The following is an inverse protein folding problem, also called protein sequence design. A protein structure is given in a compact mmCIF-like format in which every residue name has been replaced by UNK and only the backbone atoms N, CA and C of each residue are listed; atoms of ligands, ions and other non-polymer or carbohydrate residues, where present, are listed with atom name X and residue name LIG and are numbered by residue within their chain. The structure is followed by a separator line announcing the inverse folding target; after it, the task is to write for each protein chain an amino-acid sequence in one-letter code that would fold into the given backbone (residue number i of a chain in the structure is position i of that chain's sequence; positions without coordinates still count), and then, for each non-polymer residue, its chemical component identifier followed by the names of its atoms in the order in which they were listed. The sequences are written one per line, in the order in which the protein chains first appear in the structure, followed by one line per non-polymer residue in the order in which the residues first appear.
data_IF_039287745929
#
_entry.id   IF_039287745929
#
_cell.length_a   1.000
_cell.length_b   1.000
_cell.length_c   1.000
_cell.angle_alpha   90.00
_cell.angle_beta   90.00
_cell.angle_gamma   90.00
#
_symmetry.space_group_name_H-M   'P 1'
#
loop_
_entity.id
_entity.type
_entity.pdbx_description
1 polymer ?
#
# COMPACT_ATOMS: atom_id res chain seq x y z
N UNK A 1 18.32 7.58 -10.05
CA UNK A 1 18.65 8.51 -8.50
C UNK A 1 18.47 7.32 -7.82
N UNK A 2 19.31 6.64 -7.05
CA UNK A 2 18.95 5.45 -6.10
C UNK A 2 18.55 6.12 -4.76
N UNK A 3 17.36 6.09 -4.15
CA UNK A 3 17.10 6.39 -3.14
C UNK A 3 17.43 5.34 -2.08
N UNK A 4 18.34 5.61 -1.13
CA UNK A 4 18.65 4.62 0.09
C UNK A 4 17.53 4.02 0.53
N UNK A 5 17.39 2.79 0.54
CA UNK A 5 16.20 1.69 1.32
C UNK A 5 15.47 2.04 2.41
N UNK A 6 16.84 2.79 3.24
CA UNK A 6 16.39 3.04 4.77
C UNK A 6 15.59 4.52 5.10
N UNK A 7 15.50 5.08 3.94
CA UNK A 7 14.59 6.86 4.72
C UNK A 7 13.00 6.61 3.67
N UNK A 8 12.91 5.60 3.35
CA UNK A 8 11.72 5.12 2.19
C UNK A 8 10.29 4.61 3.77
N UNK A 9 10.66 4.50 4.96
CA UNK A 9 9.26 4.21 5.98
C UNK A 9 9.12 4.94 6.68
N UNK A 10 7.91 5.36 6.99
CA UNK A 10 6.87 6.02 7.81
C UNK A 10 6.96 5.59 9.30
N UNK A 11 6.85 6.25 10.40
CA UNK A 11 6.83 5.65 11.13
C UNK A 11 5.44 5.00 11.65
N UNK A 12 5.32 3.89 12.45
CA UNK A 12 4.47 3.58 12.79
C UNK A 12 3.05 4.46 13.84
N UNK A 13 1.87 4.57 13.44
CA UNK A 13 0.96 5.13 14.18
C UNK A 13 0.15 6.14 13.21
N UNK A 14 0.92 5.97 12.11
CA UNK A 14 0.10 6.53 10.49
C UNK A 14 -1.02 6.53 10.92
N UNK A 15 -1.71 5.85 11.21
CA UNK A 15 -3.30 5.36 11.28
C UNK A 15 -3.79 6.47 12.60
N UNK A 16 -3.41 7.08 13.53
CA UNK A 16 -4.26 8.08 13.84
C UNK A 16 -4.18 9.22 13.60
N UNK A 17 -3.60 9.69 12.05
CA UNK A 17 -3.97 10.65 11.37
C UNK A 17 -4.80 10.95 10.74
N UNK A 18 -6.49 10.62 11.28
CA UNK A 18 -7.71 10.56 10.60
C UNK A 18 -8.10 11.81 9.96
N UNK A 19 -7.75 13.02 10.38
CA UNK A 19 -8.08 14.37 9.41
C UNK A 19 -6.77 14.33 8.07
N UNK A 20 -5.59 13.38 7.93
CA UNK A 20 -4.94 13.53 7.25
C UNK A 20 -5.52 13.23 5.63
N UNK A 21 -5.42 14.39 4.46
CA UNK A 21 -5.86 14.29 3.40
C UNK A 21 -4.99 14.44 2.33
N UNK A 22 -3.73 14.23 2.25
CA UNK A 22 -2.80 13.94 1.37
C UNK A 22 -1.54 12.81 2.19
N UNK A 23 -1.51 11.65 1.41
CA UNK A 23 -0.42 10.59 1.71
C UNK A 23 0.11 10.68 0.02
N UNK A 24 0.98 10.65 -0.18
CA UNK A 24 1.76 10.23 -1.73
C UNK A 24 2.87 9.30 -1.36
N UNK A 25 2.72 8.40 -0.84
CA UNK A 25 3.87 7.27 -0.53
C UNK A 25 3.71 6.50 0.87
N UNK A 26 3.38 5.24 0.57
CA UNK A 26 4.02 4.58 1.62
C UNK A 26 4.77 3.22 1.60
N UNK A 27 5.85 3.28 2.10
CA UNK A 27 6.57 1.65 2.08
C UNK A 27 6.96 0.83 2.99
N UNK A 28 6.41 -0.28 2.84
CA UNK A 28 5.81 -1.23 3.70
C UNK A 28 6.81 -2.58 4.20
N UNK A 29 7.25 -2.80 5.22
CA UNK A 29 8.03 -3.81 5.84
C UNK A 29 7.50 -4.39 6.65
N UNK A 30 8.31 -5.47 7.38
CA UNK A 30 8.03 -6.32 8.42
C UNK A 30 8.76 -5.67 9.17
N UNK A 31 8.87 -4.30 9.97
CA UNK A 31 9.14 -3.58 10.90
C UNK A 31 8.16 -3.16 11.74
N UNK A 32 8.58 -3.49 13.00
CA UNK A 32 7.59 -2.98 13.88
C UNK A 32 7.68 -1.51 14.17
N UNK A 33 8.32 -0.79 14.02
CA UNK A 33 8.13 0.77 14.03
C UNK A 33 7.93 1.31 13.26
N UNK A 34 7.38 0.92 11.73
CA UNK A 34 7.35 1.38 10.47
C UNK A 34 5.62 1.34 10.62
N UNK A 35 4.87 2.26 9.62
CA UNK A 35 3.73 2.02 9.21
C UNK A 35 3.68 0.72 8.36
N UNK A 36 2.33 0.31 8.42
CA UNK A 36 2.21 -1.00 8.04
C UNK A 36 1.22 -0.80 6.86
N UNK A 37 0.68 -1.61 6.35
CA UNK A 37 -0.39 -0.69 5.43
C UNK A 37 -1.61 -0.69 5.92
N UNK A 38 -1.95 -1.82 6.80
CA UNK A 38 -3.14 -2.39 7.66
C UNK A 38 -3.39 -0.25 8.64
N UNK A 39 -2.69 0.58 8.45
CA UNK A 39 -2.10 1.93 9.05
C UNK A 39 -3.54 2.76 8.16
N UNK A 40 -3.54 2.58 6.81
CA UNK A 40 -4.78 3.22 6.13
C UNK A 40 -5.74 2.96 6.82
N UNK A 41 -6.25 2.29 7.31
CA UNK A 41 -7.36 1.61 8.03
C UNK A 41 -8.73 3.10 7.72
N UNK A 42 -7.75 3.67 8.84
CA UNK A 42 -9.03 4.85 9.17
C UNK A 42 -8.61 6.04 8.36
N UNK A 43 -7.77 6.48 7.25
CA UNK A 43 -7.28 7.18 6.57
C UNK A 43 -8.14 7.41 5.23
N UNK A 44 -9.66 7.69 5.89
CA UNK A 44 -10.58 7.95 4.44
C UNK A 44 -10.71 9.11 3.94
N UNK A 45 -9.68 10.39 4.32
CA UNK A 45 -10.45 11.42 4.06
C UNK A 45 -9.02 11.57 3.03
N UNK A 46 -8.12 10.22 2.66
CA UNK A 46 -6.89 10.79 1.84
C UNK A 46 -7.44 10.79 0.26
N UNK A 47 -6.65 11.65 -0.23
CA UNK A 47 -7.34 12.22 -1.81
C UNK A 47 -5.94 12.44 -2.53
N UNK A 48 -6.12 12.39 -3.81
CA UNK A 48 -5.53 12.25 -4.53
C UNK A 48 -4.36 10.81 -5.88
N UNK A 49 -3.02 11.21 -5.24
CA UNK A 49 -2.37 9.82 -5.55
C UNK A 49 -1.74 9.08 -4.46
N UNK A 50 -1.87 7.69 -4.20
CA UNK A 50 -1.13 7.31 -3.78
C UNK A 50 -0.18 6.10 -4.05
N UNK A 51 1.45 6.20 -4.33
CA UNK A 51 2.22 5.06 -4.13
C UNK A 51 2.42 3.98 -2.77
N UNK A 52 2.47 2.83 -3.13
CA UNK A 52 2.99 1.79 -1.86
C UNK A 52 3.50 1.10 -2.98
N UNK A 53 4.75 0.96 -1.80
CA UNK A 53 6.23 0.16 -2.08
C UNK A 53 5.51 -1.25 -1.02
N UNK A 54 5.90 -2.32 -1.48
CA UNK A 54 6.24 -3.33 -0.76
C UNK A 54 8.00 -3.40 -1.03
N UNK A 55 8.71 -3.62 0.71
CA UNK A 55 10.14 -3.52 0.71
C UNK A 55 10.48 -4.63 1.09
N UNK A 56 9.91 -5.48 1.81
CA UNK A 56 9.59 -7.06 2.34
C UNK A 56 8.56 -7.62 2.25
N UNK A 57 8.50 -9.35 2.41
CA UNK A 57 7.54 -9.84 2.92
C UNK A 57 6.45 -9.48 3.99
N UNK A 58 5.29 -9.79 3.84
CA UNK A 58 4.42 -8.80 4.97
C UNK A 58 3.70 -10.26 5.89
N UNK A 59 4.01 -10.21 7.19
CA UNK A 59 2.92 -11.27 8.03
C UNK A 59 1.27 -10.83 7.53
N UNK A 60 0.84 -12.26 7.25
CA UNK A 60 -0.91 -12.12 6.85
C UNK A 60 -1.22 -10.86 5.73
N UNK A 61 -0.51 -11.48 4.05
CA UNK A 61 -1.06 -10.03 3.20
C UNK A 61 -2.39 -9.97 3.17
N UNK A 62 -2.81 -10.68 3.08
CA UNK A 62 -4.66 -10.58 3.31
C UNK A 62 -5.36 -10.27 3.98
N UNK A 63 -5.05 -10.41 5.19
CA UNK A 63 -5.51 -9.64 6.53
C UNK A 63 -5.17 -7.98 6.07
N UNK A 64 -3.98 -7.47 5.86
CA UNK A 64 -2.95 -6.65 5.61
C UNK A 64 -3.73 -5.53 4.61
N UNK A 65 -3.94 -6.52 3.21
CA UNK A 65 -4.57 -5.73 2.22
C UNK A 65 -6.59 -5.36 2.38
N UNK A 66 -7.04 -6.16 3.37
CA UNK A 66 -8.17 -6.01 3.20
C UNK A 66 -8.42 -4.57 4.74
N UNK A 67 -7.59 -5.05 5.58
CA UNK A 67 -7.40 -3.35 6.46
C UNK A 67 -7.27 -2.57 6.11
N UNK A 68 -6.14 -2.47 5.10
CA UNK A 68 -5.95 -1.21 4.41
C UNK A 68 -6.91 -0.26 3.89
N UNK A 69 -8.26 -0.53 3.90
CA UNK A 69 -9.66 -0.52 3.41
C UNK A 69 -9.83 0.90 2.65
N UNK A 70 -9.23 0.19 1.13
CA UNK A 70 -8.77 1.55 0.13
C UNK A 70 -10.13 1.46 -0.62
N UNK A 71 -11.38 0.64 -0.35
CA UNK A 71 -12.74 0.61 -0.71
C UNK A 71 -13.04 1.75 -0.30
N UNK A 72 -12.90 2.09 1.34
CA UNK A 72 -13.33 3.68 1.76
C UNK A 72 -13.01 4.88 1.45
N UNK A 73 -11.73 5.45 0.33
CA UNK A 73 -11.05 5.85 0.04
C UNK A 73 -11.83 6.81 -0.87
N UNK A 74 -13.03 7.64 -0.92
CA UNK A 74 -13.21 7.80 -2.02
C UNK A 74 -12.90 8.94 -2.88
N UNK A 75 -11.95 9.61 -2.31
CA UNK A 75 -11.64 10.67 -2.38
C UNK A 75 -9.65 10.64 -3.32
N UNK A 76 -9.18 9.30 -2.99
CA UNK A 76 -8.13 8.35 -3.88
C UNK A 76 -8.51 8.12 -5.41
N UNK A 77 -7.94 9.32 -6.55
CA UNK A 77 -8.05 8.74 -7.56
C UNK A 77 -6.98 8.06 -8.48
N UNK A 78 -6.10 8.20 -7.71
CA UNK A 78 -4.54 6.88 -8.41
C UNK A 78 -3.82 6.50 -7.42
N UNK A 79 -3.73 4.84 -8.07
CA UNK A 79 -3.31 4.28 -6.80
C UNK A 79 -1.82 3.42 -7.49
N UNK A 80 -0.47 3.70 -7.22
CA UNK A 80 0.55 2.65 -7.71
C UNK A 80 0.97 1.72 -6.66
N UNK A 81 1.27 0.80 -6.90
CA UNK A 81 1.63 -0.55 -6.39
C UNK A 81 2.84 -1.04 -6.98
N UNK A 82 4.10 -1.14 -6.27
CA UNK A 82 5.14 -1.95 -6.55
C UNK A 82 5.92 -2.68 -5.26
N UNK A 83 6.69 -3.43 -5.64
CA UNK A 83 7.38 -4.34 -4.93
C UNK A 83 9.08 -4.32 -5.12
N UNK A 84 9.59 -3.93 -4.33
CA UNK A 84 11.46 -4.12 -4.38
C UNK A 84 11.66 -5.57 -4.82
N UNK A 85 12.79 -5.61 -5.71
CA UNK A 85 13.35 -6.49 -6.62
C UNK A 85 13.63 -8.09 -5.45
N UNK A 86 13.39 -9.25 -6.25
CA UNK A 86 13.18 -10.23 -5.17
C UNK A 86 12.50 -10.60 -4.10
N UNK A 87 11.26 -9.56 -3.84
CA UNK A 87 10.00 -10.31 -3.23
C UNK A 87 9.17 -10.95 -4.46
N UNK A 88 9.34 -12.59 -3.57
CA UNK A 88 8.56 -13.57 -4.75
C UNK A 88 7.12 -13.48 -5.02
N UNK A 89 6.69 -13.93 -5.65
CA UNK A 89 5.11 -14.50 -5.96
C UNK A 89 4.26 -14.63 -5.20
N UNK A 90 4.36 -15.05 -4.31
CA UNK A 90 3.63 -16.10 -3.21
C UNK A 90 2.22 -15.09 -2.72
N UNK A 91 2.89 -13.68 -2.11
CA UNK A 91 2.11 -13.05 -1.93
C UNK A 91 1.38 -11.98 -2.69
N UNK A 92 1.74 -11.46 -3.93
CA UNK A 92 1.23 -10.47 -4.75
C UNK A 92 -0.07 -10.76 -5.23
N UNK A 93 -0.64 -12.07 -5.32
CA UNK A 93 -1.75 -12.01 -6.11
C UNK A 93 -2.67 -11.62 -4.92
N UNK A 94 -2.66 -12.51 -3.80
CA UNK A 94 -3.20 -12.37 -2.48
C UNK A 94 -3.59 -11.14 -2.32
N UNK A 95 -2.33 -9.94 -2.03
CA UNK A 95 -2.49 -9.09 -1.82
C UNK A 95 -2.99 -7.87 -2.75
N UNK A 96 -3.23 -7.84 -3.98
CA UNK A 96 -3.81 -7.91 -4.73
C UNK A 96 -5.53 -7.69 -4.89
N UNK A 97 -5.85 -8.96 -4.53
CA UNK A 97 -7.10 -9.29 -4.36
C UNK A 97 -7.84 -9.12 -3.24
N UNK A 98 -7.06 -8.47 -2.06
CA UNK A 98 -7.79 -7.69 -0.95
C UNK A 98 -7.36 -6.41 -0.86
N UNK A 99 -7.16 -5.92 -1.58
CA UNK A 99 -6.93 -4.22 -1.76
C UNK A 99 -7.98 -3.94 -2.16
N UNK A 100 -8.87 -4.12 -3.05
CA UNK A 100 -10.52 -3.91 -3.62
C UNK A 100 -10.12 -2.31 -3.51
N UNK A 101 -9.47 -1.66 -4.19
CA UNK A 101 -9.90 0.33 -4.30
C UNK A 101 -11.45 0.54 -4.88
N UNK A 102 -11.68 1.90 -4.06
CA UNK A 102 -12.74 2.79 -4.28
C UNK A 102 -12.95 2.76 -5.87
N UNK A 103 -14.53 2.41 -6.02
CA UNK A 103 -14.73 3.00 -7.72
C UNK A 103 -14.75 4.07 -8.60
N UNK A 104 -13.88 4.54 -7.73
CA UNK A 104 -13.70 6.24 -8.03
C UNK A 104 -12.40 6.30 -8.43
N UNK A 105 -11.34 5.13 -8.35
CA UNK A 105 -10.23 5.40 -8.94
C UNK A 105 -9.89 5.44 -10.10
N UNK A 106 -9.31 6.43 -10.97
CA UNK A 106 -8.94 6.66 -12.61
C UNK A 106 -7.65 6.01 -12.87
N UNK A 107 -7.05 5.75 -12.12
CA UNK A 107 -5.89 4.72 -12.53
C UNK A 107 -5.44 3.78 -11.49
N UNK A 108 -4.72 3.00 -12.36
CA UNK A 108 -4.15 1.83 -11.05
C UNK A 108 -2.84 1.67 -12.14
N UNK A 109 -1.66 1.77 -11.30
CA UNK A 109 -0.20 1.07 -11.61
C UNK A 109 -0.07 0.22 -10.96
N UNK A 110 0.64 -0.90 -11.98
CA UNK A 110 1.33 -2.01 -11.12
C UNK A 110 2.73 -1.94 -11.90
N UNK A 111 3.66 -2.44 -10.88
CA UNK A 111 5.10 -2.39 -11.37
C UNK A 111 5.57 -3.39 -10.56
N UNK A 112 7.02 -3.82 -11.40
CA UNK A 112 7.33 -4.87 -10.63
C UNK A 112 6.70 -6.30 -9.94
N UNK A 113 5.21 -6.72 -10.37
CA UNK A 113 4.53 -7.56 -9.76
C UNK A 113 5.17 -8.76 -10.86
N UNK A 114 5.41 -9.78 -9.77
CA UNK A 114 5.99 -10.90 -10.02
C UNK A 114 4.77 -12.57 -9.91
N UNK A 115 3.79 -12.05 -9.58
CA UNK A 115 2.89 -12.86 -9.59
C UNK A 115 2.17 -13.52 -11.08
N UNK A 116 2.06 -15.18 -11.31
CA UNK A 116 1.61 -15.50 -12.44
C UNK A 116 -0.30 -15.16 -13.21
N UNK A 117 -1.01 -14.05 -12.41
CA UNK A 117 -2.38 -14.26 -12.82
C UNK A 117 -2.67 -12.23 -11.69
N UNK A 118 -2.92 -11.65 -12.75
CA UNK A 118 -3.88 -10.58 -12.15
C UNK A 118 -5.29 -10.87 -11.66
N UNK A 119 -5.87 -10.42 -10.52
CA UNK A 119 -7.25 -11.01 -9.97
C UNK A 119 -8.26 -9.90 -10.63
#
# INVERSE_FOLDING_TARGET
RSLNLVDVSLPSGLGQLTSLHKLTFLGVQSDKETAKLSDLKNLNNLRGSLEILFISEINDPIHEAKEANLGSKCGLEELEINWAPGLGNENCEALLEGLKPHPNLKKLTISSYDGERLP
#
